data_IF_294863460519
#
_entry.id   IF_294863460519
#
_cell.length_a   1.000
_cell.length_b   1.000
_cell.length_c   1.000
_cell.angle_alpha   90.00
_cell.angle_beta   90.00
_cell.angle_gamma   90.00
#
_symmetry.space_group_name_H-M   'P 1'
#
loop_
_entity.id
_entity.type
_entity.pdbx_description
1 polymer ?
#
# COMPACT_ATOMS: atom_id res chain seq x y z
N UNK A 1 43.84 -11.92 11.45
CA UNK A 1 44.03 -10.33 11.74
C UNK A 1 42.94 -9.75 12.33
N UNK A 2 42.54 -9.74 13.52
CA UNK A 2 41.58 -8.73 14.24
C UNK A 2 41.91 -7.06 13.70
N UNK A 3 40.52 -6.54 13.86
CA UNK A 3 40.49 -5.09 13.82
C UNK A 3 39.64 -4.83 14.91
N UNK A 4 40.93 -4.59 15.87
CA UNK A 4 40.40 -3.43 17.44
C UNK A 4 39.73 -2.47 17.06
N UNK A 5 38.73 -2.20 17.04
CA UNK A 5 38.23 -0.78 17.26
C UNK A 5 37.65 -0.43 18.87
N UNK A 6 38.54 0.11 19.45
CA UNK A 6 38.35 1.70 20.29
C UNK A 6 37.40 2.41 20.30
N UNK A 7 36.38 1.89 21.53
CA UNK A 7 35.03 3.22 21.29
C UNK A 7 35.88 3.69 23.01
N UNK A 8 36.31 4.56 22.71
CA UNK A 8 36.05 5.92 23.91
C UNK A 8 34.86 6.13 24.39
N UNK A 9 33.68 6.07 24.63
CA UNK A 9 33.68 6.55 25.84
C UNK A 9 32.78 5.94 26.26
N UNK A 10 32.15 5.54 27.80
CA UNK A 10 30.97 4.85 28.18
C UNK A 10 29.77 5.27 28.27
N UNK A 11 29.39 4.86 27.66
CA UNK A 11 27.35 4.25 27.66
C UNK A 11 27.18 2.92 26.66
N UNK A 12 26.97 2.07 28.01
CA UNK A 12 26.57 1.05 27.01
C UNK A 12 25.44 1.20 27.17
N UNK A 13 24.66 1.71 26.09
CA UNK A 13 23.26 1.09 24.96
C UNK A 13 23.41 -0.72 24.77
N UNK A 14 22.48 -1.21 25.44
CA UNK A 14 22.27 -3.00 24.82
C UNK A 14 21.61 -2.38 23.95
N UNK A 15 22.41 -2.78 22.62
CA UNK A 15 21.72 -3.35 21.56
C UNK A 15 21.06 -4.14 21.82
N UNK A 16 19.76 -4.19 21.67
CA UNK A 16 18.83 -5.74 21.35
C UNK A 16 19.41 -6.15 20.15
N UNK A 17 19.78 -7.38 20.38
CA UNK A 17 20.34 -8.36 19.07
C UNK A 17 19.10 -8.63 19.01
N UNK A 18 18.12 -8.45 17.34
CA UNK A 18 17.35 -8.63 16.87
C UNK A 18 17.60 -10.16 16.61
N UNK A 19 16.84 -11.62 16.90
CA UNK A 19 17.57 -12.45 16.63
C UNK A 19 18.16 -12.64 15.09
N UNK A 20 18.92 -12.78 14.73
CA UNK A 20 19.66 -13.20 13.61
C UNK A 20 18.46 -14.10 12.84
N UNK A 21 17.61 -13.58 12.24
CA UNK A 21 16.38 -14.86 11.08
C UNK A 21 17.42 -15.61 9.82
N UNK A 22 17.88 -16.76 10.54
CA UNK A 22 18.54 -17.51 9.34
C UNK A 22 18.27 -17.63 8.18
N UNK A 23 18.94 -17.14 7.05
CA UNK A 23 18.60 -17.09 5.64
C UNK A 23 17.50 -18.41 5.56
N UNK A 24 16.59 -17.71 4.91
CA UNK A 24 15.88 -19.39 4.53
C UNK A 24 15.71 -18.95 2.67
N UNK A 25 16.80 -19.16 1.81
CA UNK A 25 16.41 -18.97 0.26
C UNK A 25 15.66 -20.24 -0.40
N UNK A 26 14.23 -20.03 -0.64
CA UNK A 26 14.03 -21.03 -1.38
C UNK A 26 14.72 -21.30 -2.81
N UNK A 27 14.87 -22.49 -3.25
CA UNK A 27 14.99 -23.11 -4.53
C UNK A 27 14.28 -22.42 -5.60
N UNK A 28 14.02 -21.34 -5.78
CA UNK A 28 13.34 -20.36 -7.21
C UNK A 28 13.78 -20.95 -8.67
N UNK A 29 13.26 -21.38 -9.41
CA UNK A 29 13.32 -21.29 -10.44
C UNK A 29 13.60 -20.12 -11.29
N UNK A 30 13.29 -20.09 -12.64
CA UNK A 30 12.88 -19.30 -13.47
C UNK A 30 12.17 -18.07 -13.31
N UNK A 31 11.63 -17.13 -13.47
CA UNK A 31 10.16 -16.35 -14.31
C UNK A 31 9.38 -17.18 -14.90
N UNK A 32 8.12 -17.21 -14.41
CA UNK A 32 7.42 -17.77 -15.25
C UNK A 32 6.59 -16.68 -16.05
N UNK A 33 5.65 -16.01 -15.34
CA UNK A 33 5.14 -14.71 -15.82
C UNK A 33 4.93 -13.66 -14.53
N UNK A 34 4.91 -12.79 -15.24
CA UNK A 34 4.03 -11.57 -14.14
C UNK A 34 2.82 -10.79 -14.38
N UNK A 35 1.82 -10.49 -13.84
CA UNK A 35 0.40 -10.37 -14.41
C UNK A 35 0.39 -8.58 -13.73
N UNK A 36 0.11 -7.75 -14.74
CA UNK A 36 -0.61 -6.61 -14.72
C UNK A 36 -2.31 -6.69 -14.16
N UNK A 37 -2.68 -5.57 -13.41
CA UNK A 37 -4.11 -5.47 -13.30
C UNK A 37 -4.18 -4.15 -13.85
N UNK A 38 -4.95 -3.69 -15.60
CA UNK A 38 -5.15 -2.06 -15.70
C UNK A 38 -6.66 -1.68 -15.78
N UNK A 39 -7.35 -0.68 -16.02
CA UNK A 39 -8.22 -0.11 -16.36
C UNK A 39 -8.60 -0.42 -17.91
N UNK A 40 -7.68 -1.04 -18.96
CA UNK A 40 -8.31 -1.38 -20.08
C UNK A 40 -7.40 -2.15 -20.44
N UNK A 41 -7.31 -3.56 -20.43
CA UNK A 41 -6.29 -4.74 -20.92
C UNK A 41 -6.21 -4.26 -22.53
N UNK A 42 -6.91 -3.89 -23.24
CA UNK A 42 -7.27 -3.97 -24.66
C UNK A 42 -6.07 -2.90 -25.00
N UNK A 43 -5.76 -1.74 -24.63
CA UNK A 43 -5.34 -0.65 -24.76
C UNK A 43 -3.77 -1.29 -24.37
N UNK A 44 -3.25 -1.71 -22.85
CA UNK A 44 -2.06 -1.41 -22.41
C UNK A 44 -1.51 -2.89 -23.18
N UNK A 45 -2.94 -3.77 -24.08
CA UNK A 45 -1.81 -4.83 -24.76
C UNK A 45 -1.69 -4.75 -26.06
N UNK A 46 -2.49 -3.81 -26.85
CA UNK A 46 -2.05 -2.92 -27.96
C UNK A 46 -0.75 -2.37 -27.49
N UNK A 47 0.03 -1.31 -26.46
CA UNK A 47 1.05 -1.11 -26.43
C UNK A 47 2.26 -2.02 -26.43
N UNK A 48 1.73 -2.82 -25.56
CA UNK A 48 2.65 -3.77 -25.39
C UNK A 48 3.31 -4.61 -26.73
N UNK A 49 1.97 -5.21 -27.73
CA UNK A 49 2.35 -5.78 -28.42
C UNK A 49 3.16 -4.70 -29.83
N UNK A 50 2.27 -3.41 -30.15
CA UNK A 50 2.70 -2.57 -31.05
C UNK A 50 3.88 -1.78 -31.26
N UNK A 51 4.17 -1.39 -29.81
CA UNK A 51 5.39 -0.38 -29.17
C UNK A 51 6.69 -1.24 -28.75
N UNK A 52 6.64 -2.36 -27.71
CA UNK A 52 7.22 -3.05 -27.00
C UNK A 52 8.31 -4.19 -27.40
N UNK A 53 7.15 -4.73 -28.80
CA UNK A 53 7.51 -6.03 -29.53
C UNK A 53 7.28 -7.21 -28.51
N UNK A 54 5.99 -7.35 -28.08
CA UNK A 54 5.55 -8.70 -27.12
C UNK A 54 4.64 -9.17 -28.31
N UNK A 55 4.73 -10.52 -27.87
CA UNK A 55 3.93 -11.17 -29.11
C UNK A 55 2.74 -12.06 -28.03
N UNK A 56 1.79 -11.81 -29.58
CA UNK A 56 0.22 -12.19 -28.96
C UNK A 56 -0.01 -13.98 -28.66
N UNK A 57 -0.37 -13.91 -27.53
CA UNK A 57 -0.53 -15.62 -27.33
C UNK A 57 -2.39 -15.62 -27.35
N UNK A 58 -3.07 -14.95 -26.61
CA UNK A 58 -4.36 -15.26 -26.22
C UNK A 58 -5.07 -14.33 -25.77
N UNK A 59 -6.25 -14.32 -26.42
CA UNK A 59 -7.26 -13.55 -24.82
C UNK A 59 -7.99 -14.73 -23.99
N UNK A 60 -8.40 -14.56 -22.72
CA UNK A 60 -9.14 -15.31 -21.99
C UNK A 60 -9.88 -14.70 -20.78
N UNK A 61 -11.18 -15.24 -21.14
CA UNK A 61 -12.24 -14.91 -20.45
C UNK A 61 -12.54 -15.70 -19.41
N UNK A 62 -12.78 -15.18 -18.04
CA UNK A 62 -12.97 -16.52 -16.82
C UNK A 62 -13.77 -15.46 -15.76
N UNK A 63 -14.98 -16.53 -15.70
CA UNK A 63 -15.54 -15.99 -14.25
C UNK A 63 -14.30 -16.76 -12.66
N UNK A 64 -14.02 -15.60 -12.02
CA UNK A 64 -12.98 -15.52 -10.86
C UNK A 64 -14.48 -16.10 -9.72
N UNK A 65 -15.29 -16.04 -9.81
CA UNK A 65 -16.07 -16.35 -8.65
C UNK A 65 -17.56 -14.85 -8.10
N UNK A 66 -17.17 -14.03 -9.11
CA UNK A 66 -17.89 -12.79 -9.06
C UNK A 66 -19.12 -12.68 -9.67
N UNK A 67 -19.59 -13.33 -11.14
CA UNK A 67 -20.05 -13.33 -12.54
C UNK A 67 -21.42 -14.45 -12.18
N UNK A 68 -22.52 -14.19 -12.07
CA UNK A 68 -23.76 -15.35 -12.96
C UNK A 68 -22.75 -16.29 -13.45
N UNK A 69 -23.59 -17.68 -12.96
CA UNK A 69 -22.78 -19.14 -13.93
C UNK A 69 -23.19 -19.05 -15.72
N UNK A 70 -21.87 -18.92 -16.13
CA UNK A 70 -21.94 -18.49 -17.69
C UNK A 70 -21.40 -17.36 -18.21
N UNK A 71 -21.36 -16.53 -16.93
CA UNK A 71 -20.90 -14.54 -17.11
C UNK A 71 -19.65 -15.34 -16.77
N UNK A 72 -18.61 -14.03 -17.21
CA UNK A 72 -17.43 -13.80 -16.68
C UNK A 72 -17.10 -12.22 -16.10
N UNK A 73 -16.10 -12.55 -15.40
CA UNK A 73 -15.79 -10.88 -14.37
C UNK A 73 -14.43 -10.53 -14.65
N UNK A 74 -13.48 -11.70 -15.30
CA UNK A 74 -12.61 -11.29 -15.76
C UNK A 74 -12.00 -11.04 -17.25
N UNK A 75 -11.00 -10.38 -17.66
CA UNK A 75 -10.52 -10.77 -19.30
C UNK A 75 -8.90 -10.82 -18.71
N UNK A 76 -8.05 -11.56 -19.46
CA UNK A 76 -6.71 -11.81 -19.39
C UNK A 76 -6.29 -11.62 -21.11
N UNK A 77 -6.06 -10.53 -21.25
CA UNK A 77 -4.81 -10.79 -22.70
C UNK A 77 -2.96 -11.49 -22.15
N UNK A 78 -3.11 -12.78 -22.71
CA UNK A 78 -1.65 -13.22 -22.22
C UNK A 78 -0.38 -13.55 -23.64
N UNK A 79 0.40 -12.56 -23.49
CA UNK A 79 1.22 -11.68 -24.55
C UNK A 79 2.53 -12.67 -24.09
N UNK A 80 3.58 -13.60 -25.38
CA UNK A 80 4.98 -13.16 -24.75
C UNK A 80 5.78 -12.26 -24.74
N UNK A 81 7.46 -12.34 -23.27
CA UNK A 81 8.03 -11.39 -23.59
C UNK A 81 8.66 -11.25 -24.89
N UNK A 82 9.25 -9.82 -25.37
CA UNK A 82 10.21 -9.67 -26.51
C UNK A 82 11.27 -10.38 -26.08
N UNK A 83 12.17 -11.13 -26.74
CA UNK A 83 12.85 -11.64 -26.78
C UNK A 83 13.26 -12.53 -26.12
N UNK A 84 12.08 -13.08 -25.15
CA UNK A 84 12.16 -14.52 -24.35
C UNK A 84 10.34 -15.21 -24.61
N UNK A 85 10.23 -15.25 -25.87
CA UNK A 85 9.16 -15.97 -25.91
C UNK A 85 8.40 -17.49 -24.71
N UNK A 86 9.78 -18.20 -24.30
CA UNK A 86 9.39 -19.11 -22.80
C UNK A 86 8.71 -18.57 -22.09
N UNK A 87 8.75 -17.16 -21.90
CA UNK A 87 7.71 -16.33 -20.82
C UNK A 87 6.66 -15.41 -21.38
N UNK A 88 5.85 -15.23 -20.38
CA UNK A 88 4.66 -14.68 -21.03
C UNK A 88 4.09 -13.23 -19.47
N UNK A 89 3.72 -12.32 -20.52
CA UNK A 89 3.02 -11.60 -19.20
C UNK A 89 1.15 -11.71 -19.27
N UNK A 90 0.51 -11.55 -18.20
CA UNK A 90 -0.89 -11.45 -18.07
C UNK A 90 -1.04 -9.93 -18.03
N UNK A 91 -2.29 -9.30 -19.37
CA UNK A 91 -2.86 -7.99 -18.72
C UNK A 91 -4.38 -8.58 -18.37
N UNK A 92 -4.39 -8.06 -17.01
CA UNK A 92 -5.83 -8.45 -16.76
C UNK A 92 -6.66 -6.60 -16.18
N UNK A 93 -7.62 -7.26 -16.72
CA UNK A 93 -8.81 -6.19 -16.57
C UNK A 93 -10.51 -7.11 -15.72
N UNK A 94 -10.85 -6.20 -15.06
CA UNK A 94 -11.82 -6.50 -14.50
C UNK A 94 -13.71 -6.14 -15.18
N UNK A 95 -14.45 -6.83 -15.62
CA UNK A 95 -15.33 -6.86 -16.62
C UNK A 95 -16.43 -6.50 -15.53
N UNK A 96 -16.41 -6.50 -14.58
CA UNK A 96 -17.92 -6.07 -13.61
C UNK A 96 -17.49 -5.38 -12.60
N UNK A 97 -18.32 -4.57 -12.07
CA UNK A 97 -18.16 -3.92 -10.94
C UNK A 97 -17.75 -4.52 -9.45
N UNK A 98 -18.30 -6.14 -9.42
CA UNK A 98 -17.73 -6.58 -8.57
C UNK A 98 -16.75 -7.74 -8.82
N UNK A 99 -16.40 -7.63 -10.06
CA UNK A 99 -15.30 -8.51 -10.10
C UNK A 99 -14.07 -7.80 -9.12
N UNK A 100 -13.20 -9.30 -8.24
CA UNK A 100 -12.47 -9.21 -7.54
C UNK A 100 -11.14 -8.04 -8.16
N UNK A 101 -10.98 -7.90 -9.31
CA UNK A 101 -9.64 -7.85 -10.10
C UNK A 101 -9.93 -5.91 -10.16
N UNK A 102 -11.51 -5.83 -10.66
CA UNK A 102 -11.75 -4.48 -9.94
C UNK A 102 -11.69 -3.81 -9.31
N UNK A 103 -11.98 -4.72 -7.55
CA UNK A 103 -11.94 -3.66 -6.47
C UNK A 103 -10.62 -3.83 -5.96
N UNK A 104 -9.72 -4.84 -6.84
CA UNK A 104 -8.15 -4.46 -6.30
C UNK A 104 -7.85 -3.21 -7.08
N UNK A 105 -7.94 -3.29 -8.21
CA UNK A 105 -7.71 -1.50 -9.04
C UNK A 105 -8.02 -0.55 -8.33
N UNK A 106 -9.29 -0.64 -7.44
CA UNK A 106 -9.66 0.81 -7.19
C UNK A 106 -9.27 0.72 -5.43
N UNK A 107 -8.80 0.01 -4.80
CA UNK A 107 -7.79 -0.45 -3.64
C UNK A 107 -6.31 0.29 -3.96
N UNK A 108 -5.93 -0.19 -5.13
CA UNK A 108 -3.95 -0.33 -4.90
C UNK A 108 -3.82 0.51 -6.24
N UNK A 109 -4.49 0.76 -7.00
CA UNK A 109 -4.18 0.99 -8.84
C UNK A 109 -3.65 0.26 -9.35
N UNK A 110 -3.33 1.06 -10.91
CA UNK A 110 -2.90 -0.43 -12.07
C UNK A 110 -1.31 -0.38 -11.54
N UNK A 111 -1.03 -1.57 -11.97
CA UNK A 111 0.66 -2.38 -12.25
C UNK A 111 0.33 -3.28 -11.88
N UNK A 112 1.93 -4.20 -11.60
CA UNK A 112 1.98 -5.19 -10.91
C UNK A 112 1.55 -5.87 -10.22
N UNK A 113 0.48 -6.88 -10.82
CA UNK A 113 -0.64 -7.46 -9.93
C UNK A 113 0.75 -8.74 -8.85
N UNK A 114 1.08 -9.73 -9.22
CA UNK A 114 2.32 -10.58 -8.77
C UNK A 114 3.36 -11.11 -9.58
N UNK A 115 4.27 -11.45 -9.68
CA UNK A 115 5.43 -12.12 -9.88
C UNK A 115 5.20 -13.71 -9.81
N UNK A 116 5.66 -14.32 -10.75
CA UNK A 116 5.79 -16.06 -10.29
C UNK A 116 7.16 -16.41 -10.72
N UNK A 117 7.49 -17.48 -9.88
CA UNK A 117 8.55 -17.69 -9.67
C UNK A 117 8.35 -19.28 -9.96
N UNK A 118 8.81 -20.15 -11.23
CA UNK A 118 8.77 -21.73 -11.18
C UNK A 118 9.61 -22.69 -9.98
N UNK A 119 8.85 -23.64 -9.47
CA UNK A 119 9.57 -24.54 -8.23
C UNK A 119 9.40 -25.53 -8.83
N UNK A 120 10.59 -26.44 -8.60
CA UNK A 120 10.15 -28.03 -8.88
C UNK A 120 9.15 -28.84 -7.78
N UNK A 121 9.28 -28.25 -6.32
CA UNK A 121 8.41 -28.92 -5.73
C UNK A 121 8.08 -27.72 -4.59
N UNK A 122 6.37 -27.31 -4.72
CA UNK A 122 5.68 -26.38 -4.65
C UNK A 122 5.40 -27.21 -3.32
N UNK A 123 5.03 -28.30 -2.68
CA UNK A 123 4.44 -28.75 -1.48
C UNK A 123 5.89 -28.51 -0.29
N UNK A 124 6.59 -28.58 -1.14
CA UNK A 124 8.16 -28.36 0.12
C UNK A 124 8.30 -27.09 0.22
N UNK A 125 7.94 -26.22 -0.81
CA UNK A 125 8.18 -24.71 -0.83
C UNK A 125 7.32 -23.96 0.21
N UNK A 126 6.08 -24.47 -0.11
CA UNK A 126 4.84 -24.15 1.14
C UNK A 126 4.77 -24.46 2.27
N UNK A 127 5.33 -25.72 2.25
CA UNK A 127 5.82 -26.15 3.45
C UNK A 127 6.88 -25.23 4.79
N UNK A 128 7.59 -24.68 3.88
CA UNK A 128 9.16 -24.46 4.30
C UNK A 128 8.18 -22.67 4.86
N UNK A 129 7.60 -22.26 4.08
CA UNK A 129 7.28 -21.04 4.13
C UNK A 129 6.23 -20.90 5.30
N UNK A 130 5.56 -22.00 5.92
CA UNK A 130 4.40 -21.98 6.94
C UNK A 130 5.16 -22.23 8.08
N UNK A 131 6.43 -23.42 8.19
CA UNK A 131 7.59 -23.30 9.05
C UNK A 131 7.96 -21.75 9.54
N UNK A 132 8.33 -21.22 8.81
CA UNK A 132 9.05 -19.90 8.86
C UNK A 132 7.98 -19.02 9.06
N UNK A 133 6.77 -18.80 9.29
CA UNK A 133 5.56 -17.66 9.49
C UNK A 133 5.36 -16.74 8.44
N UNK A 134 6.15 -17.37 7.49
CA UNK A 134 5.97 -16.41 6.09
C UNK A 134 4.47 -16.25 5.78
N UNK A 135 3.74 -14.87 5.16
CA UNK A 135 2.48 -14.91 5.39
C UNK A 135 2.11 -15.31 3.95
N UNK A 136 0.73 -16.66 3.92
CA UNK A 136 0.66 -16.66 2.52
C UNK A 136 -1.00 -16.35 2.15
N UNK A 137 -1.40 -16.06 0.85
CA UNK A 137 -2.89 -15.84 0.75
C UNK A 137 -3.96 -16.73 1.14
N UNK A 138 -3.58 -18.13 1.01
CA UNK A 138 -4.59 -19.69 1.43
C UNK A 138 -3.67 -20.46 2.35
N UNK A 139 -4.43 -21.32 3.12
CA UNK A 139 -4.12 -22.72 3.52
C UNK A 139 -3.99 -23.78 2.96
N UNK A 140 -3.92 -23.47 0.99
CA UNK A 140 -4.06 -24.45 0.36
C UNK A 140 -3.66 -24.18 -0.73
N UNK A 141 -2.57 -25.34 -1.32
CA UNK A 141 -2.27 -25.01 -2.71
C UNK A 141 -3.45 -25.32 -4.24
N UNK A 142 -3.79 -24.29 -4.74
CA UNK A 142 -3.91 -24.45 -5.69
C UNK A 142 -4.07 -25.32 -6.85
N UNK A 143 -4.77 -26.51 -7.35
CA UNK A 143 -4.52 -27.81 -7.86
C UNK A 143 -5.64 -27.82 -9.06
N UNK A 144 -5.00 -28.00 -10.16
CA UNK A 144 -5.52 -28.53 -11.58
C UNK A 144 -5.50 -30.03 -11.65
N UNK A 145 -6.51 -31.02 -10.56
CA UNK A 145 -6.11 -32.21 -10.99
C UNK A 145 -6.15 -33.06 -12.88
N UNK A 146 -6.54 -32.34 -13.72
CA UNK A 146 -6.67 -32.63 -14.66
C UNK A 146 -4.77 -32.68 -15.38
N UNK A 147 -4.39 -31.08 -15.32
CA UNK A 147 -2.61 -30.64 -15.90
C UNK A 147 -2.16 -31.17 -14.83
N UNK A 148 -2.29 -31.27 -13.73
CA UNK A 148 -1.35 -31.22 -12.30
C UNK A 148 -1.04 -30.18 -11.92
N UNK A 149 -1.11 -29.04 -12.77
CA UNK A 149 -1.06 -27.55 -12.38
C UNK A 149 -0.89 -26.90 -11.14
N UNK A 150 -0.08 -26.66 -10.40
CA UNK A 150 -0.50 -26.33 -9.31
C UNK A 150 0.34 -24.75 -8.64
N UNK A 151 0.14 -24.16 -7.71
CA UNK A 151 -0.35 -22.52 -7.93
C UNK A 151 -0.51 -21.78 -6.14
N UNK A 152 0.52 -21.02 -5.50
CA UNK A 152 0.20 -20.50 -4.73
C UNK A 152 0.68 -18.67 -4.16
N UNK A 153 0.43 -18.17 -3.83
CA UNK A 153 0.98 -17.20 -3.34
C UNK A 153 1.01 -16.49 -2.47
N UNK A 154 2.40 -16.33 -2.02
CA UNK A 154 3.00 -15.41 -0.83
C UNK A 154 2.15 -13.77 -0.71
N UNK A 155 1.78 -13.55 0.60
CA UNK A 155 1.64 -12.15 0.71
C UNK A 155 2.24 -10.90 0.15
N UNK A 156 1.51 -9.94 -0.35
CA UNK A 156 2.13 -8.46 -0.15
C UNK A 156 2.70 -7.75 0.17
N UNK A 157 2.38 -8.20 1.80
CA UNK A 157 2.32 -6.77 3.03
C UNK A 157 4.20 -7.07 2.75
N UNK A 158 5.17 -7.40 2.83
CA UNK A 158 6.39 -6.85 2.21
C UNK A 158 7.07 -6.12 0.67
N UNK A 159 5.81 -6.95 0.25
CA UNK A 159 6.55 -6.61 -1.15
C UNK A 159 5.82 -5.63 -2.23
N UNK A 160 4.52 -5.23 -2.12
CA UNK A 160 3.76 -4.30 -2.49
C UNK A 160 2.76 -5.33 -3.73
N UNK A 161 3.48 -6.32 -3.88
CA UNK A 161 2.47 -6.96 -4.80
C UNK A 161 3.12 -8.79 -4.43
N UNK A 162 1.96 -9.79 -5.29
CA UNK A 162 1.55 -11.10 -4.86
C UNK A 162 3.59 -11.65 -5.53
N UNK A 163 4.10 -12.43 -4.57
CA UNK A 163 5.21 -13.80 -5.05
C UNK A 163 4.30 -15.06 -5.82
N UNK A 164 3.67 -15.22 -6.78
CA UNK A 164 3.26 -16.67 -6.54
C UNK A 164 4.35 -17.88 -7.36
N UNK A 165 4.39 -19.07 -6.37
CA UNK A 165 5.08 -19.92 -6.58
C UNK A 165 3.94 -20.42 -7.91
N UNK A 166 4.55 -21.54 -8.70
CA UNK A 166 3.90 -22.10 -9.62
C UNK A 166 4.66 -23.51 -10.03
N UNK A 167 4.31 -24.75 -9.91
CA UNK A 167 4.73 -26.06 -10.01
C UNK A 167 4.11 -26.53 -11.72
N UNK A 168 4.45 -26.68 -12.64
CA UNK A 168 4.07 -26.55 -13.79
C UNK A 168 4.71 -28.40 -14.20
N UNK A 169 3.43 -29.19 -15.05
CA UNK A 169 3.83 -30.55 -15.62
C UNK A 169 4.15 -30.19 -16.89
N UNK A 170 4.17 -31.69 -17.75
CA UNK A 170 4.00 -31.83 -19.27
C UNK A 170 2.80 -31.13 -19.66
N UNK A 171 1.88 -31.27 -19.33
CA UNK A 171 0.12 -31.06 -19.48
C UNK A 171 0.31 -29.69 -19.48
N UNK A 172 0.48 -29.07 -18.32
CA UNK A 172 0.82 -27.58 -17.67
C UNK A 172 1.50 -26.91 -18.54
N UNK A 173 1.76 -26.55 -19.64
CA UNK A 173 3.01 -25.67 -20.43
C UNK A 173 3.09 -24.41 -20.01
N UNK A 174 3.80 -23.76 -20.35
CA UNK A 174 4.09 -22.42 -19.82
C UNK A 174 2.84 -21.35 -20.90
N UNK A 175 2.70 -20.46 -20.37
CA UNK A 175 1.41 -19.46 -20.63
C UNK A 175 0.28 -20.05 -20.38
N UNK A 176 -0.36 -21.32 -20.40
CA UNK A 176 -1.25 -21.93 -20.29
C UNK A 176 -1.95 -21.88 -18.66
N UNK A 177 -3.09 -21.26 -18.58
CA UNK A 177 -3.94 -20.92 -16.96
C UNK A 177 -5.30 -21.80 -16.98
N UNK A 178 -5.84 -22.39 -15.52
CA UNK A 178 -6.73 -22.82 -15.75
C UNK A 178 -7.49 -22.08 -15.16
N UNK A 179 -8.73 -21.60 -15.16
CA UNK A 179 -9.93 -20.83 -14.78
C UNK A 179 -10.22 -21.77 -13.17
N UNK A 180 -10.38 -22.83 -13.23
CA UNK A 180 -10.76 -23.43 -11.50
C UNK A 180 -9.26 -23.12 -10.57
N UNK A 181 -7.92 -23.39 -11.17
CA UNK A 181 -7.24 -22.09 -10.39
C UNK A 181 -7.23 -20.52 -10.09
N UNK A 182 -7.46 -19.63 -11.20
CA UNK A 182 -7.39 -18.75 -11.48
C UNK A 182 -8.94 -18.56 -10.09
N UNK A 183 -9.68 -18.58 -10.34
CA UNK A 183 -10.87 -18.99 -8.95
C UNK A 183 -10.35 -18.99 -8.07
N UNK A 184 -9.77 -20.33 -7.16
CA UNK A 184 -8.95 -20.73 -6.21
C UNK A 184 -8.13 -19.35 -5.73
N UNK A 185 -7.46 -18.69 -6.24
CA UNK A 185 -6.37 -17.95 -6.49
C UNK A 185 -7.07 -16.48 -6.38
N UNK A 186 -7.74 -16.32 -7.03
CA UNK A 186 -8.43 -14.97 -6.53
C UNK A 186 -9.75 -15.02 -5.20
N UNK A 187 -10.27 -16.07 -5.14
CA UNK A 187 -11.00 -16.30 -3.82
C UNK A 187 -9.77 -16.22 -2.43
N UNK A 188 -8.62 -16.48 -2.63
CA UNK A 188 -7.72 -16.22 -1.27
C UNK A 188 -7.08 -14.70 -1.29
N UNK A 189 -7.03 -13.89 -3.02
CA UNK A 189 -7.12 -12.55 -2.29
C UNK A 189 -7.97 -11.57 -1.74
N UNK A 190 -9.10 -11.99 -1.40
CA UNK A 190 -10.13 -11.41 -0.72
C UNK A 190 -9.79 -10.66 0.61
N UNK A 191 -9.36 -11.04 0.95
CA UNK A 191 -8.80 -10.23 2.52
C UNK A 191 -7.42 -8.98 2.07
N UNK A 192 -7.17 -8.89 0.79
CA UNK A 192 -6.13 -8.08 0.54
C UNK A 192 -7.10 -6.89 -0.13
N UNK A 193 -8.31 -7.33 -0.36
CA UNK A 193 -9.39 -6.14 -1.29
C UNK A 193 -9.61 -5.77 0.07
N UNK A 194 -9.66 -4.86 0.54
CA UNK A 194 -10.38 -4.20 1.76
C UNK A 194 -11.84 -4.14 1.43
N UNK A 195 -12.53 -4.69 2.28
CA UNK A 195 -14.39 -5.08 2.20
C UNK A 195 -14.56 -4.08 1.10
N UNK A 196 -14.50 -4.31 -0.26
CA UNK A 196 -14.96 -3.01 -0.91
C UNK A 196 -16.64 -2.60 -0.86
N UNK A 197 -16.28 -1.34 -0.41
CA UNK A 197 -17.29 -0.33 0.83
C UNK A 197 -18.33 -1.44 1.24
N UNK A 198 -18.56 -2.92 1.84
CA UNK A 198 -19.69 -2.70 2.33
C UNK A 198 -20.27 -1.86 3.57
N UNK A 199 -21.32 -1.18 2.81
CA UNK A 199 -22.07 -0.21 4.00
C UNK A 199 -22.21 -0.79 5.19
N UNK A 200 -21.03 -0.41 6.09
CA UNK A 200 -21.56 -0.92 7.84
C UNK A 200 -22.66 -0.90 7.94
N UNK A 201 -22.77 -2.22 8.46
CA UNK A 201 -24.61 -1.76 9.35
C UNK A 201 -24.82 -0.96 9.81
N UNK A 202 -25.40 0.37 9.83
CA UNK A 202 -25.26 1.91 10.05
C UNK A 202 -25.33 2.02 11.52
N UNK A 203 -23.95 2.09 11.50
CA UNK A 203 -24.10 3.06 13.52
C UNK A 203 -25.00 3.96 13.46
N UNK A 204 -25.92 4.18 13.87
CA UNK A 204 -26.98 5.23 13.87
C UNK A 204 -26.12 6.24 13.51
N UNK A 205 -26.86 6.77 12.58
CA UNK A 205 -26.90 8.38 12.17
C UNK A 205 -25.84 9.22 13.12
N UNK A 206 -24.56 9.11 13.13
CA UNK A 206 -23.12 10.13 13.86
C UNK A 206 -23.25 10.88 12.34
N UNK A 207 -23.65 11.95 12.56
CA UNK A 207 -23.10 12.85 11.60
C UNK A 207 -21.19 12.99 10.79
N UNK A 208 -21.56 13.38 9.69
CA UNK A 208 -20.16 12.97 9.27
C UNK A 208 -19.06 14.01 9.85
N UNK A 209 -17.78 13.26 10.89
CA UNK A 209 -16.61 14.44 11.38
C UNK A 209 -16.67 15.57 10.77
N UNK A 210 -16.38 16.60 11.50
CA UNK A 210 -16.56 18.09 10.46
C UNK A 210 -15.06 18.90 11.60
N UNK A 211 -14.07 17.89 12.36
CA UNK A 211 -13.28 18.23 12.61
C UNK A 211 -12.55 16.82 13.20
N UNK A 212 -11.22 16.70 13.93
CA UNK A 212 -10.60 15.98 15.30
C UNK A 212 -10.07 16.88 15.98
N UNK A 213 -10.46 16.00 17.31
CA UNK A 213 -9.96 16.72 18.58
C UNK A 213 -9.34 15.95 19.38
N UNK A 214 -8.13 16.29 19.53
CA UNK A 214 -6.82 15.91 20.33
C UNK A 214 -5.80 17.07 21.57
N UNK A 215 -5.22 15.69 22.11
CA UNK A 215 -4.47 16.82 23.67
C UNK A 215 -2.94 16.59 23.19
N UNK A 216 -2.17 17.80 23.58
CA UNK A 216 -0.90 17.85 23.31
C UNK A 216 -0.64 18.13 24.93
N UNK A 217 0.46 17.26 25.39
CA UNK A 217 1.00 17.57 26.71
C UNK A 217 2.26 18.42 26.78
N UNK A 218 1.82 20.15 26.03
CA UNK A 218 2.93 20.98 26.56
C UNK A 218 1.95 22.60 26.72
N UNK A 219 2.93 23.41 26.42
CA UNK A 219 2.48 24.70 26.80
C UNK A 219 1.89 24.99 25.50
N UNK A 220 0.93 26.11 25.01
CA UNK A 220 0.20 26.61 23.55
C UNK A 220 1.71 27.23 22.86
N UNK A 221 2.44 27.93 23.30
CA UNK A 221 3.50 28.58 22.91
C UNK A 221 4.92 27.18 22.54
N UNK A 222 4.95 25.90 22.86
CA UNK A 222 5.58 24.69 22.42
C UNK A 222 5.24 24.47 21.74
N UNK A 223 3.35 23.96 21.06
CA UNK A 223 2.84 23.51 20.24
C UNK A 223 2.71 24.32 18.83
N UNK A 224 2.51 25.69 19.21
CA UNK A 224 3.07 26.57 17.97
C UNK A 224 4.49 26.84 17.50
N UNK A 225 5.46 26.73 18.48
CA UNK A 225 6.99 26.57 17.89
C UNK A 225 7.24 25.56 17.08
N UNK A 226 6.66 24.34 17.69
CA UNK A 226 7.24 22.51 16.80
C UNK A 226 5.75 22.80 15.71
N UNK A 227 5.09 23.42 15.40
CA UNK A 227 4.05 23.04 14.24
C UNK A 227 4.68 23.97 13.53
N UNK A 228 5.20 25.25 14.07
CA UNK A 228 5.34 26.29 12.90
C UNK A 228 6.76 25.71 11.85
N UNK A 229 6.93 25.08 12.33
CA UNK A 229 8.45 24.44 11.65
C UNK A 229 8.59 23.48 10.68
N UNK A 230 7.81 23.17 9.34
CA UNK A 230 7.89 22.45 8.64
C UNK A 230 8.90 21.11 8.17
N UNK A 231 10.15 21.41 9.17
CA UNK A 231 10.87 20.15 9.13
C UNK A 231 10.70 19.21 10.33
N UNK A 232 9.94 19.88 11.05
CA UNK A 232 9.03 18.76 11.61
C UNK A 232 8.04 17.55 11.30
N UNK A 233 7.96 18.08 10.05
CA UNK A 233 7.06 17.10 9.52
C UNK A 233 6.65 15.85 9.45
N UNK A 234 8.02 15.31 9.11
CA UNK A 234 8.65 14.04 8.82
C UNK A 234 8.42 13.29 10.37
N UNK A 235 8.52 14.24 11.58
CA UNK A 235 8.13 13.21 12.92
C UNK A 235 6.49 12.41 13.24
N UNK A 236 5.94 13.39 12.77
CA UNK A 236 4.45 12.88 13.20
C UNK A 236 3.89 12.58 12.02
N UNK A 237 4.32 12.62 10.85
CA UNK A 237 3.26 12.94 9.57
C UNK A 237 3.53 11.42 8.48
N UNK A 238 4.59 10.92 9.06
CA UNK A 238 5.54 10.46 7.67
C UNK A 238 5.74 11.19 6.89
N UNK A 239 5.36 12.65 6.66
CA UNK A 239 5.49 13.34 5.30
C UNK A 239 6.92 13.92 5.12
N UNK A 240 7.98 12.58 4.39
CA UNK A 240 9.37 13.37 4.16
C UNK A 240 9.73 13.76 3.08
N UNK A 241 9.03 14.62 2.31
CA UNK A 241 9.32 15.36 0.77
C UNK A 241 9.41 17.11 1.45
N UNK A 242 9.06 17.53 2.67
CA UNK A 242 9.07 18.77 3.10
C UNK A 242 10.71 18.63 3.27
N UNK A 243 11.04 19.76 2.46
CA UNK A 243 12.69 20.38 2.85
C UNK A 243 12.25 21.86 2.34
N UNK A 244 13.76 22.79 2.68
CA UNK A 244 13.82 23.71 1.83
C UNK A 244 14.57 23.81 0.48
N UNK A 245 14.56 24.76 -0.29
CA UNK A 245 14.78 24.97 -1.53
C UNK A 245 16.19 26.01 -1.54
N UNK A 246 17.03 25.79 -2.78
CA UNK A 246 18.19 26.81 -2.24
C UNK A 246 17.67 28.43 -1.88
N UNK A 247 16.38 28.59 -2.07
CA UNK A 247 16.34 30.26 -1.35
C UNK A 247 16.34 30.25 0.35
N UNK A 248 15.97 28.96 0.67
CA UNK A 248 15.67 28.92 2.11
C UNK A 248 14.25 28.96 2.23
N UNK A 249 13.14 29.19 1.55
CA UNK A 249 12.11 28.52 1.25
C UNK A 249 11.39 27.13 1.21
N UNK A 250 10.25 26.91 2.22
CA UNK A 250 9.56 25.30 2.47
C UNK A 250 9.00 24.88 0.93
N UNK A 251 9.23 24.03 0.55
CA UNK A 251 8.60 23.01 -0.45
C UNK A 251 8.30 21.78 -0.28
N UNK A 252 7.34 21.23 -1.24
CA UNK A 252 7.29 19.60 -1.12
C UNK A 252 7.77 18.86 -2.17
N UNK A 253 8.92 18.50 -2.21
CA UNK A 253 9.29 17.96 -3.32
C UNK A 253 8.35 16.74 -4.13
N UNK A 254 8.20 16.77 -5.44
CA UNK A 254 6.87 15.88 -6.09
C UNK A 254 8.13 15.58 -7.24
N UNK A 255 7.19 14.42 -7.77
CA UNK A 255 7.97 13.59 -9.26
C UNK A 255 7.39 14.60 -10.14
N UNK A 256 6.13 15.67 -10.38
CA UNK A 256 5.63 16.26 -11.13
C UNK A 256 5.80 17.93 -10.89
N UNK A 257 6.97 18.21 -11.07
CA UNK A 257 7.72 19.56 -9.95
C UNK A 257 6.75 20.20 -8.65
N UNK A 258 8.07 20.87 -7.68
CA UNK A 258 8.15 21.07 -6.59
C UNK A 258 6.79 21.84 -6.48
N UNK A 259 6.01 21.85 -5.18
CA UNK A 259 5.06 22.58 -4.44
C UNK A 259 5.39 23.18 -3.70
N UNK A 260 5.37 24.78 -3.59
CA UNK A 260 5.69 25.36 -2.36
C UNK A 260 4.37 25.15 -1.39
N UNK A 261 5.27 25.55 0.30
CA UNK A 261 4.46 25.32 1.15
C UNK A 261 4.88 26.56 1.96
N UNK A 262 3.60 27.40 2.43
CA UNK A 262 3.37 28.65 3.10
C UNK A 262 3.11 27.91 4.71
N UNK A 263 3.37 28.40 5.91
CA UNK A 263 3.18 28.36 7.17
C UNK A 263 2.78 29.76 7.68
N UNK A 264 1.26 29.56 8.37
CA UNK A 264 0.58 30.75 8.48
C UNK A 264 0.42 30.61 10.34
N UNK A 265 1.21 31.54 11.34
CA UNK A 265 0.94 31.41 12.53
C UNK A 265 0.01 32.41 13.33
N UNK A 266 -0.99 31.98 13.73
CA UNK A 266 -2.03 33.42 14.60
C UNK A 266 -2.01 32.96 15.98
N UNK A 267 -2.69 33.50 16.53
CA UNK A 267 -3.06 33.90 18.37
C UNK A 267 -3.06 32.27 18.49
N UNK A 268 -4.08 31.68 18.26
CA UNK A 268 -4.98 30.15 18.57
C UNK A 268 -5.09 29.23 17.46
N UNK A 269 -4.23 28.96 15.98
CA UNK A 269 -3.70 28.96 14.91
C UNK A 269 -2.71 28.52 14.38
N UNK A 270 -2.32 27.49 13.85
CA UNK A 270 -0.89 27.09 12.67
C UNK A 270 -2.03 26.45 11.47
N UNK A 271 -1.64 27.12 10.49
CA UNK A 271 -2.20 26.48 9.25
C UNK A 271 -0.57 26.42 8.05
N UNK A 272 -1.28 25.21 7.51
CA UNK A 272 0.00 24.88 6.08
C UNK A 272 -0.97 25.44 5.38
N UNK A 273 -0.51 25.45 4.38
CA UNK A 273 -1.17 25.70 2.95
C UNK A 273 0.24 25.32 1.52
N UNK A 274 -0.51 24.58 0.96
CA UNK A 274 0.37 23.74 -0.03
C UNK A 274 -0.40 24.70 -1.58
N UNK A 275 0.86 25.36 -2.91
CA UNK A 275 0.78 25.91 -3.99
C UNK A 275 0.10 25.09 -4.69
N UNK A 276 -0.63 24.39 -4.93
CA UNK A 276 -1.12 23.71 -6.11
C UNK A 276 -1.23 24.42 -7.55
N UNK A 277 -1.30 23.68 -8.39
CA UNK A 277 -1.31 24.75 -9.70
C UNK A 277 -3.05 24.48 -10.09
N UNK A 278 -3.72 24.07 -9.40
CA UNK A 278 -5.45 23.84 -9.74
C UNK A 278 -6.22 24.59 -8.78
N UNK A 279 -5.73 24.52 -7.45
CA UNK A 279 -6.40 24.86 -6.08
C UNK A 279 -5.10 24.55 -5.12
N UNK A 280 -5.46 25.73 -4.10
CA UNK A 280 -4.25 25.66 -2.69
C UNK A 280 -5.01 24.75 -2.10
N UNK A 281 -4.82 24.25 -1.36
CA UNK A 281 -4.83 23.34 0.01
C UNK A 281 -4.26 23.70 1.13
N UNK A 282 -5.40 23.84 2.57
CA UNK A 282 -4.65 24.48 3.93
C UNK A 282 -5.39 23.57 4.78
N UNK A 283 -4.32 23.10 5.91
CA UNK A 283 -4.73 22.13 7.01
C UNK A 283 -4.24 23.03 8.20
N UNK A 284 -5.39 23.05 9.10
CA UNK A 284 -5.37 24.13 10.04
C UNK A 284 -5.43 23.40 11.52
N UNK A 285 -4.32 23.95 12.17
CA UNK A 285 -4.62 23.46 13.81
C UNK A 285 -4.99 24.37 14.80
N UNK A 286 -5.87 24.09 15.38
CA UNK A 286 -6.31 25.31 16.27
C UNK A 286 -6.01 24.90 17.55
N UNK A 287 -5.41 25.66 18.33
CA UNK A 287 -5.36 25.27 18.98
C UNK A 287 -5.68 26.49 20.58
N UNK A 288 -6.26 25.34 21.70
CA UNK A 288 -6.92 26.23 22.28
C UNK A 288 -6.11 25.58 24.01
N UNK A 289 -5.77 26.33 24.74
CA UNK A 289 -5.29 26.21 26.43
C UNK A 289 -5.88 25.28 27.55
N UNK A 290 -5.53 24.38 27.42
CA UNK A 290 -6.39 23.91 29.05
C UNK A 290 -5.61 23.37 30.44
N UNK A 291 -6.08 23.66 31.34
CA UNK A 291 -5.08 22.98 32.81
C UNK A 291 -4.02 21.37 32.57
N UNK A 292 -4.60 20.72 31.50
CA UNK A 292 -3.65 19.73 31.15
C UNK A 292 -3.12 19.55 30.02
N UNK A 293 -2.63 21.16 29.33
CA UNK A 293 -2.29 21.26 28.02
C UNK A 293 -2.34 21.80 27.22
N UNK A 294 -2.45 21.37 25.68
CA UNK A 294 -2.80 22.53 24.90
C UNK A 294 -4.22 21.35 24.15
N UNK A 295 -5.26 22.05 23.51
CA UNK A 295 -6.79 20.94 22.71
C UNK A 295 -6.39 21.70 21.69
N UNK A 296 -6.33 20.61 20.72
CA UNK A 296 -5.87 20.79 19.32
C UNK A 296 -6.93 20.29 18.74
N UNK A 297 -7.73 20.79 17.64
CA UNK A 297 -8.97 20.97 16.63
C UNK A 297 -8.21 21.03 15.41
N UNK A 298 -8.54 20.28 14.39
CA UNK A 298 -8.11 19.78 12.91
C UNK A 298 -9.58 19.87 12.40
N UNK A 299 -10.15 20.71 11.49
CA UNK A 299 -11.09 20.81 10.66
C UNK A 299 -11.00 20.24 9.53
N UNK A 300 -12.15 19.23 9.29
CA UNK A 300 -12.07 18.53 7.79
C UNK A 300 -12.47 19.57 6.99
N UNK A 301 -11.85 19.18 5.92
CA UNK A 301 -12.42 20.23 4.32
C UNK A 301 -13.77 19.91 4.47
N UNK A 302 -14.61 21.06 3.94
CA UNK A 302 -15.98 21.34 3.27
C UNK A 302 -16.01 20.52 2.42
N UNK A 303 -17.22 19.93 1.75
CA UNK A 303 -17.82 19.65 0.36
C UNK A 303 -16.82 18.43 0.29
N UNK A 304 -16.16 17.67 0.97
CA UNK A 304 -15.72 16.46 1.30
C UNK A 304 -17.47 15.44 1.25
N UNK A 305 -17.33 14.00 0.48
CA UNK A 305 -18.71 13.30 0.73
C UNK A 305 -17.81 12.31 2.24
N UNK A 306 -19.12 12.16 3.01
CA UNK A 306 -18.82 10.90 4.28
C UNK A 306 -17.72 10.16 4.57
N UNK A 307 -17.76 9.63 2.80
CA UNK A 307 -17.03 8.24 3.79
C UNK A 307 -15.29 8.90 2.86
N UNK A 308 -14.84 10.25 2.51
CA UNK A 308 -13.58 11.03 2.91
C UNK A 308 -13.82 11.29 3.76
N UNK A 309 -14.51 12.26 4.48
CA UNK A 309 -14.72 12.61 5.63
C UNK A 309 -14.41 11.93 6.64
N UNK A 310 -14.94 10.52 7.23
CA UNK A 310 -14.07 9.56 7.74
C UNK A 310 -12.92 9.20 7.76
N UNK A 311 -12.49 8.92 6.54
CA UNK A 311 -11.18 8.55 6.16
C UNK A 311 -10.09 9.63 6.69
N UNK A 312 -10.17 11.05 6.23
CA UNK A 312 -9.70 12.01 6.60
C UNK A 312 -9.45 12.20 7.77
N UNK A 313 -10.55 12.16 9.09
CA UNK A 313 -10.82 11.84 9.99
C UNK A 313 -9.62 10.63 11.03
N UNK A 314 -10.03 9.20 10.32
CA UNK A 314 -8.99 8.36 10.93
C UNK A 314 -7.06 8.87 10.20
N UNK A 315 -6.92 9.50 9.18
CA UNK A 315 -5.38 10.13 9.19
C UNK A 315 -5.34 11.17 10.15
N UNK A 316 -5.98 12.10 10.37
CA UNK A 316 -6.00 13.21 11.05
C UNK A 316 -5.65 12.67 12.80
N UNK A 317 -6.13 11.34 13.65
CA UNK A 317 -6.27 10.95 14.41
C UNK A 317 -5.37 10.28 15.21
N UNK A 318 -4.27 9.46 13.99
CA UNK A 318 -3.22 8.80 13.91
C UNK A 318 -1.80 10.00 13.96
N UNK A 319 -2.55 10.76 13.19
CA UNK A 319 -0.93 12.16 13.09
C UNK A 319 -1.66 12.82 14.92
N UNK A 320 -2.62 12.64 15.13
CA UNK A 320 -2.60 13.71 16.49
C UNK A 320 -1.54 12.73 17.38
N UNK A 321 -1.93 11.56 17.45
CA UNK A 321 -1.24 10.32 18.38
C UNK A 321 0.55 10.82 18.21
N UNK A 322 0.88 10.73 16.72
CA UNK A 322 2.69 10.77 16.59
C UNK A 322 2.81 12.27 17.32
N UNK A 323 1.89 13.41 17.07
CA UNK A 323 2.36 14.44 17.11
C UNK A 323 2.58 15.02 18.99
N UNK A 324 1.61 14.36 19.06
CA UNK A 324 1.87 13.90 20.84
C UNK A 324 2.33 13.51 21.41
N UNK A 325 2.51 12.32 20.71
CA UNK A 325 4.40 11.57 21.26
C UNK A 325 5.74 12.38 20.79
N UNK A 326 5.90 13.58 19.42
CA UNK A 326 6.78 14.33 19.03
C UNK A 326 6.73 15.24 20.53
N UNK A 327 5.73 15.76 21.47
CA UNK A 327 5.94 16.49 21.79
C UNK A 327 5.99 15.87 23.76
N UNK A 328 6.38 14.55 23.37
CA UNK A 328 6.39 14.27 24.69
C UNK A 328 5.60 13.70 25.19
N UNK A 329 4.49 13.10 24.77
CA UNK A 329 3.22 12.40 25.40
C UNK A 329 4.06 10.85 25.60
N UNK A 330 3.74 10.22 26.54
CA UNK A 330 3.50 8.93 27.26
C UNK A 330 2.78 8.14 26.25
N UNK A 331 2.94 7.52 25.20
CA UNK A 331 1.55 6.46 24.61
C UNK A 331 2.38 5.20 24.55
N UNK A 332 1.44 4.77 24.34
CA UNK A 332 1.62 2.87 24.35
C UNK A 332 2.40 2.63 23.44
N UNK A 333 3.42 1.54 23.08
CA UNK A 333 4.18 1.49 21.78
C UNK A 333 3.59 0.66 20.88
N UNK A 334 2.97 0.02 21.41
CA UNK A 334 1.47 -0.75 19.97
C UNK A 334 0.60 0.48 19.62
N UNK A 335 0.09 1.56 20.11
CA UNK A 335 -0.65 2.54 19.96
C UNK A 335 0.19 3.17 19.19
N UNK A 336 1.10 3.47 18.92
CA UNK A 336 2.65 4.49 18.48
C UNK A 336 2.28 3.38 16.85
N UNK A 337 2.63 2.33 16.90
CA UNK A 337 2.41 1.36 16.00
C UNK A 337 1.23 1.19 14.70
N UNK A 338 0.30 0.92 15.82
CA UNK A 338 -0.96 0.91 14.69
C UNK A 338 -0.72 2.71 13.96
N UNK A 339 -0.46 3.49 14.67
CA UNK A 339 -0.40 4.92 14.24
C UNK A 339 0.27 5.33 12.85
N UNK A 340 1.60 4.32 13.23
CA UNK A 340 2.20 4.26 11.75
C UNK A 340 2.36 4.08 10.71
N UNK A 341 1.35 2.69 10.92
CA UNK A 341 0.93 1.91 10.02
C UNK A 341 -0.41 2.39 9.63
N UNK A 342 -0.86 3.22 10.16
CA UNK A 342 -2.30 3.70 9.20
C UNK A 342 -1.18 5.17 8.47
N UNK A 343 -0.74 5.62 8.77
CA UNK A 343 -0.46 7.00 7.74
C UNK A 343 0.75 6.45 6.65
N UNK A 344 1.43 5.29 7.32
CA UNK A 344 2.00 4.88 6.12
C UNK A 344 0.66 4.00 4.52
N UNK A 345 0.00 3.68 5.43
CA UNK A 345 -1.01 2.78 4.44
C UNK A 345 -1.44 4.41 3.84
N UNK A 346 -1.84 5.48 4.31
CA UNK A 346 -2.74 6.54 4.05
C UNK A 346 -1.66 7.55 2.78
N UNK A 347 -0.39 7.31 3.09
CA UNK A 347 0.48 8.01 2.11
C UNK A 347 1.05 7.25 0.91
N UNK A 348 0.90 5.55 1.02
CA UNK A 348 0.99 5.34 -0.16
C UNK A 348 -0.41 5.21 -0.74
N UNK A 349 -1.29 5.53 -0.15
CA UNK A 349 -2.64 5.35 -1.41
C UNK A 349 -3.07 7.16 -2.15
N UNK A 350 -2.27 7.87 -1.34
CA UNK A 350 -2.08 9.34 -1.47
C UNK A 350 -0.96 8.95 -3.21
N UNK A 351 0.14 8.82 -2.68
CA UNK A 351 1.08 8.87 -3.64
C UNK A 351 0.53 7.71 -4.97
N UNK A 352 -0.34 7.20 -4.74
CA UNK A 352 -0.78 5.94 -5.85
C UNK A 352 -1.85 6.74 -7.26
N UNK A 353 -2.39 7.60 -6.53
CA UNK A 353 -3.31 8.91 -6.88
C UNK A 353 -3.06 9.10 -8.09
N UNK A 354 -3.33 9.41 -9.20
CA UNK A 354 -2.96 9.72 -10.88
C UNK A 354 -2.40 10.96 -10.88
N UNK A 355 -1.33 11.58 -10.66
CA UNK A 355 -1.09 12.95 -10.51
C UNK A 355 -0.66 13.40 -9.09
N UNK A 356 -0.56 12.85 -8.42
CA UNK A 356 -0.12 12.89 -7.21
C UNK A 356 1.71 13.32 -7.33
#
# INVERSE_FOLDING_TARGET
>A
MEFLVLHLDGTATAERESPMMTPLPLPLGRLDHYTLIVPDAAACSRFHMEVLGFGWVREQKVNAGSAPEGEYDMLNHVLHLPGDPSRTMVVTEGLTEDSIFRKYLDAHGPGIHHVAYAVDDLAEAYRKLEEAEIPLTSKRIAHDPMTGLRQAFISRDKTGYFIELIERTEEAEEGVFKSGNMAELAKSMKSYIGEGEKAEPSVAATAAPTAVVGKLPCAIDEAKSFLSEPGNLPLWTAHQTVMKDSGGGWIERRMNGDVPLEVKVAANRVSFGWEFTEKPFEVHFDLDETPEGVRVTVPIPQGVDEARAVRTANAIKSELVLLSDALGASVEPKRLEEARQEMGRFHLEVYSRKGA
#
